data_IF_722868653931
#
_entry.id   IF_722868653931
#
_cell.length_a   1.000
_cell.length_b   1.000
_cell.length_c   1.000
_cell.angle_alpha   90.00
_cell.angle_beta   90.00
_cell.angle_gamma   90.00
#
_symmetry.space_group_name_H-M   'P 1'
#
loop_
_entity.id
_entity.type
_entity.pdbx_description
1 polymer ?
#
# COMPACT_ATOMS: atom_id res chain seq x y z
N UNK A 1 -0.13 -13.55 -10.13
CA UNK A 1 -0.63 -13.61 -8.85
C UNK A 1 -1.62 -14.63 -8.15
N UNK A 2 -2.70 -14.74 -9.03
CA UNK A 2 -3.65 -16.04 -9.06
C UNK A 2 -3.06 -17.11 -9.37
N UNK A 3 -2.73 -17.30 -10.18
CA UNK A 3 -1.69 -18.77 -10.14
C UNK A 3 -1.16 -19.14 -9.02
N UNK A 4 -0.50 -18.59 -8.42
CA UNK A 4 0.65 -18.49 -7.10
C UNK A 4 -0.67 -18.65 -6.38
N UNK A 5 -1.77 -18.12 -5.97
CA UNK A 5 -2.23 -18.59 -5.02
C UNK A 5 -3.64 -19.84 -5.36
N UNK A 6 -3.46 -20.04 -6.68
CA UNK A 6 -4.19 -21.37 -6.86
C UNK A 6 -3.39 -22.35 -5.99
N UNK A 7 -2.08 -22.41 -6.86
CA UNK A 7 -0.87 -23.76 -6.41
C UNK A 7 -1.14 -24.10 -5.12
N UNK A 8 -0.97 -22.95 -4.46
CA UNK A 8 -0.32 -22.78 -2.61
C UNK A 8 -2.05 -23.25 -2.26
N UNK A 9 -3.28 -23.27 -2.68
CA UNK A 9 -4.41 -23.69 -2.09
C UNK A 9 -4.26 -24.72 -2.39
N UNK A 10 -3.99 -25.60 -3.41
CA UNK A 10 -3.60 -27.18 -4.37
C UNK A 10 -2.85 -27.61 -2.91
N UNK A 11 -1.40 -27.02 -3.03
CA UNK A 11 -0.35 -27.74 -2.50
C UNK A 11 -0.85 -27.69 -0.42
N UNK A 12 -1.69 -26.95 0.03
CA UNK A 12 -2.36 -26.80 0.87
C UNK A 12 -3.43 -27.68 1.51
N UNK A 13 -3.93 -28.24 0.22
CA UNK A 13 -5.24 -29.14 0.59
C UNK A 13 -7.10 -28.07 0.45
N UNK A 14 -6.60 -27.16 -0.05
CA UNK A 14 -7.63 -25.73 0.37
C UNK A 14 -8.77 -25.85 -0.91
N UNK A 15 -9.91 -26.51 -0.11
CA UNK A 15 -10.91 -26.37 -1.49
C UNK A 15 -11.82 -25.35 -1.50
N UNK A 16 -11.62 -25.14 -0.82
CA UNK A 16 -12.28 -23.26 0.03
C UNK A 16 -11.62 -22.14 -0.66
N UNK A 17 -11.09 -22.06 -1.83
CA UNK A 17 -10.48 -20.80 -2.36
C UNK A 17 -11.54 -20.59 -3.49
N UNK A 18 -11.29 -19.97 -3.72
CA UNK A 18 -11.80 -19.70 -5.62
C UNK A 18 -11.49 -17.65 -5.79
N UNK A 19 -10.38 -18.02 -6.60
CA UNK A 19 -9.70 -16.99 -7.53
C UNK A 19 -10.61 -16.18 -8.56
N UNK A 20 -10.98 -14.54 -8.77
CA UNK A 20 -11.73 -14.28 -9.64
C UNK A 20 -11.24 -13.12 -10.41
N UNK A 21 -10.63 -13.18 -11.80
CA UNK A 21 -9.27 -12.25 -11.82
C UNK A 21 -10.81 -10.85 -12.73
N UNK A 22 -10.08 -10.12 -11.71
CA UNK A 22 -11.59 -8.59 -11.66
C UNK A 22 -10.11 -7.27 -11.65
N UNK A 23 -10.36 -6.09 -12.08
CA UNK A 23 -10.07 -5.22 -11.69
C UNK A 23 -10.52 -3.70 -11.19
N UNK A 24 -10.14 -2.79 -10.52
CA UNK A 24 -11.08 -2.10 -9.57
C UNK A 24 -12.22 -1.62 -10.61
N UNK A 25 -11.97 -0.99 -12.09
CA UNK A 25 -12.52 -0.14 -13.13
C UNK A 25 -13.52 -1.28 -13.64
N UNK A 26 -12.98 -2.92 -13.35
CA UNK A 26 -14.47 -3.51 -14.42
C UNK A 26 -15.51 -3.65 -13.46
N UNK A 27 -16.87 -4.43 -14.13
CA UNK A 27 -18.04 -4.60 -13.36
C UNK A 27 -17.98 -5.72 -12.51
N UNK A 28 -18.67 -5.14 -11.31
CA UNK A 28 -18.08 -7.06 -10.25
C UNK A 28 -19.27 -7.66 -10.50
N UNK A 29 -20.51 -7.21 -11.24
CA UNK A 29 -21.80 -7.74 -10.62
C UNK A 29 -21.74 -9.54 -10.72
N UNK A 30 -20.60 -10.17 -11.61
CA UNK A 30 -20.40 -11.62 -11.41
C UNK A 30 -19.41 -11.87 -9.94
N UNK A 31 -19.18 -10.94 -8.97
CA UNK A 31 -18.33 -11.05 -8.21
C UNK A 31 -19.92 -11.52 -6.71
N UNK A 32 -19.44 -12.31 -6.06
CA UNK A 32 -20.32 -13.31 -5.19
C UNK A 32 -20.43 -11.59 -3.82
N UNK A 33 -21.67 -11.31 -3.32
CA UNK A 33 -21.66 -11.02 -2.12
C UNK A 33 -20.99 -12.04 -1.06
N UNK A 34 -20.37 -11.52 -0.27
CA UNK A 34 -19.92 -12.07 1.12
C UNK A 34 -20.40 -11.88 2.39
N UNK A 35 -19.81 -12.09 3.71
CA UNK A 35 -20.17 -11.66 4.67
C UNK A 35 -19.56 -10.96 5.09
N UNK A 36 -18.28 -10.76 4.51
CA UNK A 36 -17.21 -9.36 4.56
C UNK A 36 -16.11 -9.40 3.64
N UNK A 37 -15.69 -8.27 3.20
CA UNK A 37 -15.01 -8.05 2.35
C UNK A 37 -13.61 -7.36 2.93
N UNK A 38 -12.78 -8.26 2.57
CA UNK A 38 -11.15 -7.22 3.02
C UNK A 38 -10.34 -6.43 1.44
N UNK A 39 -9.96 -5.40 1.70
CA UNK A 39 -8.96 -5.10 0.74
C UNK A 39 -7.63 -4.84 1.42
N UNK A 40 -6.80 -5.46 0.89
CA UNK A 40 -5.46 -5.74 1.77
C UNK A 40 -4.50 -5.05 1.14
N UNK A 41 -3.69 -3.47 1.45
CA UNK A 41 -3.15 -2.95 0.47
C UNK A 41 -3.02 -2.43 -0.59
N UNK A 42 -3.83 -2.85 -1.12
CA UNK A 42 -5.22 -2.65 -2.85
C UNK A 42 -5.53 -1.79 -2.90
N UNK A 43 -5.79 -0.53 -2.28
CA UNK A 43 -6.65 0.97 -2.61
C UNK A 43 -6.04 1.54 -2.95
N UNK A 44 -4.81 1.86 -3.96
CA UNK A 44 -3.97 2.60 -4.48
C UNK A 44 -5.19 2.63 -5.92
N UNK A 45 -6.02 3.08 -6.03
CA UNK A 45 -7.02 3.33 -7.05
C UNK A 45 -7.27 4.01 -8.19
N UNK A 46 -7.93 4.96 -8.98
CA UNK A 46 -7.92 5.82 -9.83
C UNK A 46 -9.20 7.08 -8.96
N UNK A 47 -10.37 5.90 -8.23
CA UNK A 47 -11.11 7.01 -7.87
C UNK A 47 -11.59 5.77 -6.35
N UNK A 48 -11.10 6.20 -5.67
CA UNK A 48 -11.16 5.54 -4.14
C UNK A 48 -12.80 4.85 -3.57
N UNK A 49 -13.68 6.66 -3.87
CA UNK A 49 -15.23 6.42 -3.55
C UNK A 49 -15.32 5.80 -4.20
N UNK A 50 -15.53 5.29 -4.97
CA UNK A 50 -16.08 4.15 -6.18
C UNK A 50 -15.80 3.13 -5.59
N UNK A 51 -14.40 3.07 -5.27
CA UNK A 51 -13.55 1.47 -5.12
C UNK A 51 -14.67 1.08 -3.08
N UNK A 52 -15.01 2.40 -2.30
CA UNK A 52 -15.68 1.71 -1.41
C UNK A 52 -16.77 1.73 -1.69
N UNK A 53 -17.42 2.01 -2.53
CA UNK A 53 -19.20 1.62 -3.28
C UNK A 53 -19.20 0.30 -3.43
N UNK A 54 -18.02 -0.11 -4.07
CA UNK A 54 -17.80 -1.73 -4.76
C UNK A 54 -17.67 -2.50 -3.62
N UNK A 55 -17.14 -2.13 -2.45
CA UNK A 55 -16.77 -3.18 -1.51
C UNK A 55 -18.19 -2.96 -0.33
N UNK A 56 -18.51 -1.93 -0.46
CA UNK A 56 -20.10 -1.65 0.05
C UNK A 56 -20.87 -2.74 -0.12
N UNK A 57 -20.79 -2.64 -1.71
CA UNK A 57 -21.97 -3.50 -2.75
C UNK A 57 -21.40 -4.86 -2.10
N UNK A 58 -20.98 -5.91 -1.95
CA UNK A 58 -19.93 -6.88 -1.62
C UNK A 58 -20.13 -7.49 -0.57
N UNK A 59 -19.80 -6.53 0.32
CA UNK A 59 -20.05 -6.99 1.53
C UNK A 59 -21.54 -7.31 2.53
N UNK A 60 -21.62 -8.11 3.07
CA UNK A 60 -23.25 -7.84 4.11
C UNK A 60 -23.33 -7.17 5.44
N UNK A 61 -22.19 -7.38 5.83
CA UNK A 61 -21.94 -7.56 7.28
C UNK A 61 -20.75 -6.02 7.74
N UNK A 62 -19.72 -6.24 7.15
CA UNK A 62 -18.59 -5.56 7.36
C UNK A 62 -17.60 -5.55 6.51
N UNK A 63 -16.55 -4.43 6.31
CA UNK A 63 -15.14 -4.49 5.36
C UNK A 63 -14.29 -3.89 5.84
N UNK A 64 -13.25 -4.46 5.93
CA UNK A 64 -12.17 -4.36 6.65
C UNK A 64 -10.53 -3.66 5.55
N UNK A 65 -10.14 -2.80 5.44
CA UNK A 65 -8.64 -2.18 5.04
C UNK A 65 -7.60 -2.07 5.35
N UNK A 66 -6.23 -1.91 4.59
CA UNK A 66 -5.32 -1.71 5.24
C UNK A 66 -4.77 -1.01 4.30
N UNK A 67 -4.30 0.88 4.55
CA UNK A 67 -3.82 1.90 3.59
C UNK A 67 -2.74 2.44 4.50
N UNK A 68 -1.81 2.58 3.63
CA UNK A 68 -1.04 3.77 4.01
C UNK A 68 -1.07 4.46 4.90
N UNK A 69 -0.20 4.91 6.19
CA UNK A 69 -0.35 5.67 6.83
C UNK A 69 0.50 7.06 6.55
N UNK A 70 1.79 7.00 5.84
CA UNK A 70 2.36 7.71 5.41
C UNK A 70 2.04 8.45 3.70
N UNK A 71 2.27 9.10 3.10
CA UNK A 71 1.59 9.85 1.97
C UNK A 71 3.07 9.52 1.09
N UNK A 72 4.05 8.63 1.38
CA UNK A 72 5.16 8.57 0.67
C UNK A 72 5.41 6.99 0.61
N UNK A 73 6.29 6.05 0.20
CA UNK A 73 6.55 4.38 -0.13
C UNK A 73 8.45 5.21 0.71
N UNK A 74 9.18 6.34 0.25
CA UNK A 74 10.24 6.55 0.51
C UNK A 74 10.58 7.22 1.38
N UNK A 75 11.61 7.07 2.48
CA UNK A 75 11.70 7.58 3.65
C UNK A 75 11.88 9.03 3.97
N UNK A 76 10.65 10.07 4.09
CA UNK A 76 10.68 11.47 4.17
C UNK A 76 12.02 12.09 3.82
N UNK A 77 12.86 12.32 4.80
CA UNK A 77 14.01 13.36 4.88
C UNK A 77 15.06 12.72 3.66
N UNK A 78 14.67 11.68 2.95
CA UNK A 78 15.13 11.19 1.58
C UNK A 78 14.43 12.56 0.60
N UNK A 79 13.52 12.20 0.64
CA UNK A 79 12.48 13.35 -0.14
C UNK A 79 13.10 14.76 0.11
N UNK A 80 13.14 15.33 1.26
CA UNK A 80 13.05 16.53 1.58
C UNK A 80 14.93 16.68 1.03
N UNK A 81 15.34 16.26 1.09
CA UNK A 81 16.87 15.85 0.49
C UNK A 81 17.08 16.43 -0.42
N UNK A 82 16.82 15.84 -1.41
CA UNK A 82 16.31 16.05 -3.27
C UNK A 82 15.51 16.92 -3.65
N UNK A 83 14.48 17.67 -2.68
CA UNK A 83 13.58 18.16 -2.93
C UNK A 83 12.74 17.98 -3.29
N UNK A 84 11.82 16.79 -2.79
CA UNK A 84 10.83 15.80 -3.76
C UNK A 84 9.44 15.98 -2.33
N UNK A 85 9.81 16.61 -1.17
CA UNK A 85 8.49 16.26 -0.52
C UNK A 85 7.60 17.63 -0.79
N UNK A 86 6.66 17.01 -1.83
CA UNK A 86 5.52 17.08 -2.11
C UNK A 86 4.47 17.02 -2.03
N UNK A 87 3.10 16.93 -2.65
CA UNK A 87 1.84 15.96 -2.29
C UNK A 87 2.00 14.98 -2.64
N UNK A 88 2.51 14.28 -1.65
CA UNK A 88 1.92 12.62 -1.85
C UNK A 88 0.28 12.01 -1.73
N UNK A 89 0.72 10.26 -2.04
CA UNK A 89 -0.74 9.64 -2.53
C UNK A 89 -1.79 10.33 -0.87
N UNK A 90 -3.12 10.10 -0.94
CA UNK A 90 -4.26 9.67 -0.31
C UNK A 90 -3.84 8.71 0.68
N UNK A 91 -3.72 9.18 1.66
CA UNK A 91 -3.51 7.96 2.78
C UNK A 91 -5.02 7.92 3.32
N UNK A 92 -5.11 7.01 4.45
CA UNK A 92 -6.23 6.22 5.23
C UNK A 92 -7.11 7.72 5.62
N UNK A 93 -6.78 8.47 6.15
CA UNK A 93 -7.48 9.79 6.42
C UNK A 93 -8.46 9.96 5.46
N UNK A 94 -7.91 9.82 3.79
CA UNK A 94 -8.95 10.26 3.32
C UNK A 94 -9.71 9.22 2.93
N UNK A 95 -9.71 7.47 3.14
CA UNK A 95 -11.10 6.76 3.10
C UNK A 95 -11.68 7.54 4.38
N UNK A 96 -11.25 7.77 5.54
CA UNK A 96 -12.20 7.67 6.67
C UNK A 96 -12.88 9.32 6.40
N UNK A 97 -12.57 10.43 5.56
CA UNK A 97 -13.45 11.22 5.37
C UNK A 97 -14.75 11.02 4.61
N UNK A 98 -14.21 10.25 3.26
CA UNK A 98 -15.33 9.78 2.38
C UNK A 98 -16.27 8.58 3.04
N UNK A 99 -15.96 7.78 3.92
CA UNK A 99 -16.76 6.92 4.93
C UNK A 99 -17.50 7.64 5.83
N UNK A 100 -17.42 8.65 6.23
CA UNK A 100 -17.91 9.28 7.23
C UNK A 100 -18.92 10.28 6.52
N UNK A 101 -18.59 10.96 5.50
CA UNK A 101 -19.80 11.91 4.39
C UNK A 101 -20.43 10.09 3.66
N UNK A 102 -20.57 9.25 4.19
CA UNK A 102 -21.44 8.41 3.18
C UNK A 102 -22.30 8.09 4.44
N UNK A 103 -21.99 8.03 5.63
CA UNK A 103 -22.52 8.23 6.98
C UNK A 103 -22.45 6.80 7.70
N UNK A 104 -20.93 6.09 7.17
CA UNK A 104 -20.47 5.03 8.05
C UNK A 104 -19.70 5.58 9.32
N UNK A 105 -19.57 4.57 10.55
CA UNK A 105 -18.86 5.05 11.25
C UNK A 105 -17.43 4.03 11.51
N UNK A 106 -16.73 4.42 10.36
CA UNK A 106 -15.29 3.91 10.74
C UNK A 106 -14.39 3.84 12.01
N UNK A 107 -13.98 2.92 12.01
CA UNK A 107 -12.59 2.92 13.12
C UNK A 107 -10.99 2.47 12.37
N UNK A 108 -10.79 2.74 12.67
CA UNK A 108 -8.70 2.71 12.55
C UNK A 108 -8.18 2.23 13.75
N UNK A 109 -7.20 1.41 13.23
CA UNK A 109 -6.22 0.68 14.45
C UNK A 109 -5.00 0.91 13.40
N UNK A 110 -3.46 0.17 13.75
CA UNK A 110 -2.43 0.49 13.26
C UNK A 110 -1.72 -1.07 13.00
N UNK A 111 -1.38 -1.28 12.18
CA UNK A 111 -0.51 -2.11 11.74
C UNK A 111 1.04 -1.88 11.57
N UNK A 112 2.03 -1.82 12.81
CA UNK A 112 3.68 -1.71 12.38
C UNK A 112 4.06 -3.08 12.45
N UNK A 113 4.48 -3.08 11.31
CA UNK A 113 5.87 -4.31 10.55
C UNK A 113 6.91 -4.50 10.19
N UNK A 114 7.90 -4.80 10.29
CA UNK A 114 9.24 -4.81 9.42
C UNK A 114 9.15 -4.91 8.10
N UNK A 115 9.65 -4.08 7.51
CA UNK A 115 9.66 -3.82 5.80
C UNK A 115 9.89 -5.41 5.30
N UNK A 116 10.83 -6.42 5.55
CA UNK A 116 11.57 -7.03 5.34
C UNK A 116 11.35 -8.04 6.38
N UNK A 117 11.58 -9.67 5.75
CA UNK A 117 11.50 -11.00 6.45
C UNK A 117 13.02 -11.29 6.62
N UNK A 118 13.95 -10.55 6.29
CA UNK A 118 15.19 -10.80 6.59
C UNK A 118 16.17 -9.83 7.18
N UNK A 119 16.80 -9.89 7.79
CA UNK A 119 17.58 -8.89 8.64
C UNK A 119 17.99 -7.69 7.24
N UNK A 120 17.56 -6.69 7.73
CA UNK A 120 18.24 -5.38 6.64
C UNK A 120 19.87 -5.44 6.64
N UNK A 121 20.59 -6.09 5.16
CA UNK A 121 21.79 -6.01 5.28
C UNK A 121 22.03 -3.95 4.56
N UNK A 122 23.37 -3.91 4.71
CA UNK A 122 23.21 -2.45 4.10
C UNK A 122 23.28 -2.86 2.20
N UNK A 123 22.81 -1.83 1.92
CA UNK A 123 22.27 -1.51 0.64
C UNK A 123 23.19 -0.43 0.09
N UNK A 124 23.51 -1.36 -1.40
CA UNK A 124 24.69 -0.46 -2.22
C UNK A 124 23.88 0.79 -2.87
N UNK A 125 24.79 1.91 -3.74
CA UNK A 125 24.80 2.93 -3.65
C UNK A 125 23.49 2.91 -5.36
N UNK A 126 24.01 1.89 -5.94
CA UNK A 126 23.32 1.81 -7.08
C UNK A 126 21.64 1.13 -6.76
N UNK A 127 21.52 0.22 -6.00
CA UNK A 127 20.58 -0.37 -5.33
C UNK A 127 19.73 0.72 -4.73
N UNK A 128 20.00 1.20 -3.64
CA UNK A 128 19.69 2.64 -3.21
C UNK A 128 19.18 3.55 -3.84
N UNK A 129 19.79 4.17 -5.41
CA UNK A 129 19.17 5.40 -6.70
C UNK A 129 17.86 4.54 -7.22
N UNK A 130 18.54 3.37 -7.20
CA UNK A 130 17.27 2.45 -8.39
C UNK A 130 15.68 2.50 -7.52
N UNK A 131 16.36 1.92 -5.71
CA UNK A 131 14.82 1.96 -4.96
C UNK A 131 14.35 2.91 -4.67
N UNK A 132 14.90 4.33 -4.94
CA UNK A 132 13.91 5.52 -4.78
C UNK A 132 13.53 6.01 -6.49
N UNK A 133 13.86 5.86 -7.39
CA UNK A 133 13.58 5.91 -8.70
C UNK A 133 12.07 5.27 -8.60
N UNK A 134 12.45 3.69 -8.65
CA UNK A 134 11.05 3.47 -8.60
C UNK A 134 10.08 3.80 -8.28
N UNK A 135 10.04 5.01 -6.84
CA UNK A 135 8.92 5.15 -6.19
C UNK A 135 8.65 6.34 -6.61
N UNK A 136 9.20 7.27 -7.02
CA UNK A 136 9.33 8.75 -7.14
C UNK A 136 9.36 8.98 -8.87
N UNK A 137 10.05 7.89 -9.83
CA UNK A 137 9.85 8.32 -11.27
C UNK A 137 10.92 8.75 -11.71
N UNK A 138 11.50 9.18 -12.93
CA UNK A 138 12.76 9.66 -13.27
C UNK A 138 13.42 10.73 -12.59
N UNK A 139 14.56 10.36 -12.08
CA UNK A 139 14.85 11.30 -11.68
C UNK A 139 16.25 12.57 -12.75
N UNK A 140 16.47 13.76 -12.18
CA UNK A 140 17.56 14.70 -12.51
C UNK A 140 18.71 14.59 -12.14
N UNK A 141 19.74 15.07 -13.07
CA UNK A 141 21.33 14.84 -12.76
C UNK A 141 21.37 15.80 -11.32
N UNK A 142 20.52 16.76 -10.59
CA UNK A 142 20.78 17.36 -9.33
C UNK A 142 20.33 16.38 -8.05
N UNK A 143 19.27 15.59 -8.59
CA UNK A 143 18.57 14.52 -7.56
C UNK A 143 19.52 13.51 -7.62
N UNK A 144 20.16 12.91 -8.64
CA UNK A 144 21.06 11.52 -8.64
C UNK A 144 22.33 12.63 -7.54
N UNK A 145 22.77 13.34 -8.31
CA UNK A 145 23.96 13.98 -7.51
C UNK A 145 23.57 14.24 -5.82
N UNK A 146 22.54 14.78 -5.40
CA UNK A 146 21.72 14.68 -4.03
C UNK A 146 21.93 13.48 -3.29
N UNK A 147 21.13 12.12 -4.25
CA UNK A 147 21.23 10.97 -3.88
C UNK A 147 22.45 10.53 -3.35
N UNK A 148 23.54 10.62 -4.32
CA UNK A 148 24.75 9.79 -3.94
C UNK A 148 25.45 10.81 -3.24
N UNK A 149 25.12 12.07 -2.18
CA UNK A 149 25.99 12.81 -1.68
C UNK A 149 24.86 12.04 0.08
N UNK A 150 23.94 12.14 -0.23
CA UNK A 150 22.88 11.60 0.92
C UNK A 150 23.56 10.24 1.58
N UNK A 151 24.03 9.43 0.21
CA UNK A 151 24.26 8.07 0.72
C UNK A 151 25.83 7.82 1.50
N UNK A 152 26.68 8.57 1.00
CA UNK A 152 28.12 9.16 1.35
C UNK A 152 27.69 9.53 3.14
N UNK A 153 26.91 10.53 3.02
CA UNK A 153 26.42 11.02 4.80
C UNK A 153 25.98 9.63 5.69
N UNK A 154 24.98 8.97 4.72
CA UNK A 154 24.08 7.59 5.73
C UNK A 154 25.04 6.28 5.55
N UNK A 155 26.45 6.05 5.74
CA UNK A 155 26.90 4.31 5.16
C UNK A 155 26.35 3.36 5.82
N UNK A 156 25.66 3.58 6.92
CA UNK A 156 24.63 2.39 7.03
C UNK A 156 22.72 1.60 6.65
N UNK A 157 22.74 2.90 6.04
CA UNK A 157 21.55 3.06 5.33
C UNK A 157 21.16 1.44 4.92
N UNK A 158 20.46 1.10 5.16
CA UNK A 158 19.62 -0.37 4.91
C UNK A 158 18.95 -0.73 3.76
N UNK A 159 17.68 0.80 3.88
CA UNK A 159 16.49 0.92 2.90
C UNK A 159 16.27 2.48 2.59
N UNK A 160 15.54 2.60 1.48
CA UNK A 160 14.98 3.96 1.60
C UNK A 160 14.15 4.03 1.78
N UNK A 161 12.92 3.27 2.19
CA UNK A 161 11.88 2.99 2.97
C UNK A 161 11.49 3.17 4.32
N UNK A 162 12.49 2.87 5.27
CA UNK A 162 12.53 2.63 6.53
C UNK A 162 12.47 1.48 6.62
N UNK A 163 13.06 0.67 7.62
CA UNK A 163 13.50 -0.19 8.49
C UNK A 163 11.71 -0.96 9.11
N UNK A 164 10.87 -0.17 9.31
CA UNK A 164 9.40 -0.27 9.50
C UNK A 164 8.64 0.41 8.86
N UNK A 165 7.33 -0.09 8.44
CA UNK A 165 6.28 0.15 7.81
C UNK A 165 5.09 0.40 9.00
N UNK A 166 4.39 1.28 8.89
CA UNK A 166 2.71 1.26 9.99
C UNK A 166 1.65 1.53 8.89
N UNK A 167 1.01 0.24 8.87
CA UNK A 167 -0.63 0.52 7.96
C UNK A 167 -1.58 0.63 8.88
N UNK A 168 -2.69 1.93 8.19
CA UNK A 168 -3.65 1.71 9.20
C UNK A 168 -4.75 0.65 8.85
N UNK A 169 -5.17 0.23 9.79
CA UNK A 169 -6.21 -0.94 9.57
C UNK A 169 -7.69 -0.30 9.54
N UNK A 170 -8.32 0.05 8.57
CA UNK A 170 -9.59 0.51 8.69
C UNK A 170 -10.74 -0.31 8.87
N UNK A 171 -12.05 -0.34 9.25
CA UNK A 171 -12.89 -0.75 9.46
C UNK A 171 -14.63 -0.09 9.76
N UNK A 172 -15.59 -0.95 9.27
CA UNK A 172 -16.93 -0.23 9.09
C UNK A 172 -17.71 -1.43 8.88
N UNK A 173 -18.59 -1.41 9.53
CA UNK A 173 -20.45 -2.00 9.13
C UNK A 173 -20.81 -1.58 8.56
N UNK A 174 -21.78 -2.26 7.63
CA UNK A 174 -22.62 -2.43 6.48
C UNK A 174 -24.10 -2.36 7.22
#
# INVERSE_FOLDING_TARGET
>A
MLSVLQQRAQNLGLDNVQPIRKSWEENWDDVPECDICVSSRSSMVADLDKALDKLNAKARKAVYMTMIVEKDFIARDILQYIGRDSVGFPNYMYALNLLHQKGYYASVDFITAECSLIKPEKIDEHSFIQSVQWSIGELTEQEMAKLKDYYAKHPNITSARGDFKTWAFVSWKK
#
